data_IF_166574217407
#
_entry.id   IF_166574217407
#
_cell.length_a   1.000
_cell.length_b   1.000
_cell.length_c   1.000
_cell.angle_alpha   90.00
_cell.angle_beta   90.00
_cell.angle_gamma   90.00
#
_symmetry.space_group_name_H-M   'P 1'
#
loop_
_entity.id
_entity.type
_entity.pdbx_description
1 polymer ?
#
# COMPACT_ATOMS: atom_id res chain seq x y z
N UNK A 1 11.98 -16.47 11.87
CA UNK A 1 11.78 -16.48 10.87
C UNK A 1 11.52 -15.86 9.71
N UNK A 2 11.88 -16.02 8.74
CA UNK A 2 11.52 -15.15 7.59
C UNK A 2 10.14 -15.30 6.92
N UNK A 3 9.22 -14.10 6.79
CA UNK A 3 7.62 -14.81 6.01
C UNK A 3 7.78 -14.94 4.37
N UNK A 4 9.03 -15.70 3.75
CA UNK A 4 9.09 -15.92 2.43
C UNK A 4 8.54 -17.18 2.08
N UNK A 5 7.63 -17.38 1.54
CA UNK A 5 6.32 -18.39 0.99
C UNK A 5 5.59 -19.10 1.56
N UNK A 6 5.15 -17.70 2.92
CA UNK A 6 3.90 -17.93 3.57
C UNK A 6 2.80 -17.11 2.78
N UNK A 7 1.63 -18.19 2.93
CA UNK A 7 0.60 -17.01 2.60
C UNK A 7 -0.17 -15.89 3.37
N UNK A 8 -0.20 -14.66 3.14
CA UNK A 8 -0.63 -13.44 3.95
C UNK A 8 -1.65 -13.69 4.50
N UNK A 9 -1.84 -13.50 6.19
CA UNK A 9 -3.07 -14.12 6.74
C UNK A 9 -4.05 -12.44 6.64
N UNK A 10 -5.48 -13.00 7.15
CA UNK A 10 -6.69 -12.44 7.19
C UNK A 10 -6.48 -10.95 7.51
N UNK A 11 -7.08 -9.85 7.02
CA UNK A 11 -7.13 -8.75 7.28
C UNK A 11 -7.78 -7.89 7.28
N UNK A 12 -8.47 -6.29 7.78
CA UNK A 12 -9.30 -5.55 7.02
C UNK A 12 -8.97 -4.25 7.68
N UNK A 13 -8.92 -3.26 6.70
CA UNK A 13 -8.14 -2.02 6.83
C UNK A 13 -8.76 -0.96 6.04
N UNK A 14 -8.86 0.29 6.26
CA UNK A 14 -8.95 1.46 5.93
C UNK A 14 -8.32 1.91 5.13
N UNK A 15 -8.22 2.43 3.82
CA UNK A 15 -7.09 2.67 3.56
C UNK A 15 -7.65 3.98 2.25
N UNK A 16 -7.43 5.31 2.54
CA UNK A 16 -7.05 6.17 1.39
C UNK A 16 -6.90 6.45 -0.10
N UNK A 17 -7.70 6.54 -0.66
CA UNK A 17 -7.75 6.73 -2.30
C UNK A 17 -8.56 7.66 -3.21
N UNK A 18 -7.76 8.32 -3.56
CA UNK A 18 -8.16 9.72 -4.45
C UNK A 18 -9.43 10.00 -3.43
N UNK A 19 -9.40 10.90 -2.56
CA UNK A 19 -10.14 11.27 -1.88
C UNK A 19 -11.18 10.72 -1.21
N UNK A 20 -11.25 9.39 -1.42
CA UNK A 20 -12.57 8.64 -0.85
C UNK A 20 -11.83 7.64 0.03
N UNK A 21 -12.41 6.98 1.14
CA UNK A 21 -12.25 6.44 2.12
C UNK A 21 -12.35 4.33 1.24
N UNK A 22 -11.66 3.73 1.32
CA UNK A 22 -12.16 2.38 0.50
C UNK A 22 -11.70 1.35 1.83
N UNK A 23 -12.31 0.13 1.99
CA UNK A 23 -12.00 -0.87 2.15
C UNK A 23 -11.34 -1.73 1.92
N UNK A 24 -10.35 -2.40 2.35
CA UNK A 24 -9.28 -2.99 1.72
C UNK A 24 -8.94 -4.50 2.74
N UNK A 25 -8.83 -5.77 2.31
CA UNK A 25 -8.61 -6.94 2.84
C UNK A 25 -8.11 -7.94 2.20
N UNK A 26 -7.52 -9.27 2.66
CA UNK A 26 -6.97 -9.75 2.09
C UNK A 26 -7.05 -10.38 0.61
N UNK A 27 -8.75 -10.67 0.59
CA UNK A 27 -9.47 -11.10 -0.70
C UNK A 27 -8.71 -10.17 -1.84
N UNK A 28 -8.72 -8.54 -1.76
CA UNK A 28 -7.80 -7.56 -2.71
C UNK A 28 -6.82 -7.99 -3.13
N UNK A 29 -5.67 -8.51 -2.34
CA UNK A 29 -4.71 -9.06 -2.85
C UNK A 29 -4.86 -10.29 -3.39
N UNK A 30 -5.84 -10.77 -3.72
CA UNK A 30 -6.06 -12.34 -4.25
C UNK A 30 -6.20 -12.07 -6.19
N UNK A 31 -5.97 -12.68 -6.61
CA UNK A 31 -5.51 -12.45 -8.42
C UNK A 31 -5.07 -11.66 -8.86
N UNK A 32 -4.32 -10.79 -8.74
CA UNK A 32 -3.34 -9.96 -9.34
C UNK A 32 -1.95 -10.01 -8.29
N UNK A 33 -0.78 -9.08 -8.63
CA UNK A 33 0.38 -9.05 -8.17
C UNK A 33 0.33 -7.90 -7.32
N UNK A 34 0.57 -7.69 -5.82
CA UNK A 34 0.52 -6.96 -4.96
C UNK A 34 1.84 -6.96 -4.36
N UNK A 35 2.03 -5.45 -4.01
CA UNK A 35 3.15 -4.72 -3.11
C UNK A 35 2.73 -4.33 -2.13
N UNK A 36 2.37 -4.52 -0.88
CA UNK A 36 2.63 -3.86 0.54
C UNK A 36 3.97 -3.24 1.06
N UNK A 37 3.82 -2.14 0.83
CA UNK A 37 4.65 -1.40 1.02
C UNK A 37 5.09 -0.39 2.50
N UNK A 38 5.62 -0.95 3.32
CA UNK A 38 5.11 -0.50 4.72
C UNK A 38 6.08 0.70 5.16
N UNK A 39 6.00 1.75 5.55
CA UNK A 39 6.67 2.64 6.07
C UNK A 39 6.19 3.53 7.38
N UNK A 40 7.18 4.05 8.10
CA UNK A 40 6.83 4.22 9.57
C UNK A 40 6.08 5.12 10.42
N UNK A 41 5.77 6.69 9.61
CA UNK A 41 4.69 7.23 9.20
C UNK A 41 4.80 8.04 8.51
N UNK A 42 3.20 8.72 8.02
CA UNK A 42 3.26 9.71 7.04
C UNK A 42 3.39 11.36 8.11
N UNK A 43 4.14 11.88 6.79
CA UNK A 43 5.00 13.19 7.05
C UNK A 43 5.95 13.19 7.95
N UNK A 44 6.70 12.20 8.28
CA UNK A 44 8.02 12.36 8.36
C UNK A 44 8.87 12.29 7.47
N UNK A 45 10.53 12.54 8.09
CA UNK A 45 11.58 12.93 7.36
C UNK A 45 12.14 11.88 6.73
N UNK A 46 11.76 10.63 6.19
CA UNK A 46 11.56 9.39 5.45
C UNK A 46 10.99 9.74 3.70
N UNK A 47 12.43 10.14 3.46
CA UNK A 47 12.10 11.39 1.97
C UNK A 47 10.94 10.82 1.17
N UNK A 48 10.01 11.87 0.98
CA UNK A 48 8.93 11.98 -0.04
C UNK A 48 9.43 11.06 -1.59
N UNK A 49 10.74 11.36 -1.72
CA UNK A 49 11.47 10.72 -2.48
C UNK A 49 10.64 9.46 -3.01
N UNK A 50 10.20 8.85 -2.53
CA UNK A 50 10.58 6.81 -1.98
C UNK A 50 8.94 6.86 -2.44
N UNK A 51 8.03 7.61 -2.11
CA UNK A 51 6.21 7.63 -2.26
C UNK A 51 6.09 8.41 -3.85
N UNK A 52 7.44 9.05 -3.74
CA UNK A 52 7.06 9.82 -5.36
C UNK A 52 7.60 9.29 -6.40
N UNK A 53 8.80 8.82 -6.67
CA UNK A 53 9.65 7.70 -7.19
C UNK A 53 8.33 6.41 -7.82
N UNK A 54 7.73 5.72 -6.50
CA UNK A 54 6.37 5.01 -6.59
C UNK A 54 5.47 5.25 -7.60
N UNK A 55 4.56 6.55 -6.90
CA UNK A 55 3.74 7.48 -7.27
C UNK A 55 4.18 7.68 -9.27
N UNK A 56 4.97 8.04 -9.73
CA UNK A 56 5.55 7.92 -11.44
C UNK A 56 5.61 6.72 -11.92
N UNK A 57 6.19 5.91 -10.96
CA UNK A 57 6.43 4.42 -11.66
C UNK A 57 4.64 3.56 -11.72
N UNK A 58 3.61 3.94 -10.59
CA UNK A 58 2.50 3.49 -10.26
C UNK A 58 1.61 3.13 -12.14
N UNK A 59 2.03 3.76 -13.00
CA UNK A 59 1.12 3.75 -13.99
C UNK A 59 1.89 2.51 -14.83
N UNK A 60 3.09 2.17 -14.53
CA UNK A 60 3.78 1.31 -15.26
C UNK A 60 3.60 -0.12 -14.23
N UNK A 61 3.33 -0.05 -12.93
CA UNK A 61 2.85 -1.10 -12.18
C UNK A 61 1.16 -1.79 -12.75
N UNK A 62 0.91 -0.44 -12.79
CA UNK A 62 -0.63 -1.03 -13.13
C UNK A 62 -0.84 -1.46 -14.49
N UNK A 63 -0.01 -1.17 -15.56
CA UNK A 63 -0.06 -1.95 -16.54
C UNK A 63 0.52 -3.38 -16.82
N UNK A 64 1.52 -4.12 -15.93
CA UNK A 64 1.85 -5.12 -15.34
C UNK A 64 0.79 -5.86 -14.52
N UNK A 65 -0.14 -4.96 -14.09
CA UNK A 65 -1.61 -5.76 -13.12
C UNK A 65 -0.73 -5.69 -11.64
N UNK A 66 0.24 -5.09 -11.74
CA UNK A 66 0.60 -4.57 -9.98
C UNK A 66 -0.15 -3.89 -9.41
N UNK A 67 -0.73 -3.94 -8.60
CA UNK A 67 -1.41 -2.91 -6.86
C UNK A 67 -0.66 -2.94 -6.46
N UNK A 68 -0.31 -1.59 -5.58
CA UNK A 68 0.46 -0.95 -4.86
C UNK A 68 -0.20 -0.28 -3.31
N UNK A 69 -0.08 -1.19 -1.99
CA UNK A 69 -0.24 -0.28 -1.31
C UNK A 69 0.97 0.28 -0.06
N UNK A 70 0.53 1.48 0.16
CA UNK A 70 1.27 2.23 1.27
C UNK A 70 0.42 1.69 2.44
N UNK A 71 1.19 0.96 3.80
CA UNK A 71 0.77 0.71 4.53
C UNK A 71 1.68 1.83 5.98
N UNK A 72 0.85 2.52 6.89
CA UNK A 72 1.26 2.98 7.85
C UNK A 72 1.16 2.58 9.05
N UNK A 73 1.00 2.78 10.06
CA UNK A 73 0.76 2.97 11.40
C UNK A 73 -0.22 3.87 11.74
N UNK A 74 -0.39 4.89 11.18
CA UNK A 74 -1.01 6.14 11.26
C UNK A 74 -2.59 5.94 10.63
N UNK A 75 -3.10 6.83 11.41
CA UNK A 75 -4.70 6.44 11.22
C UNK A 75 -4.86 6.73 9.62
N UNK A 76 -6.10 6.35 8.64
CA UNK A 76 -6.49 7.10 7.56
C UNK A 76 -6.83 8.90 7.50
N UNK A 77 -6.98 9.67 8.91
CA UNK A 77 -7.04 10.83 8.48
C UNK A 77 -5.68 11.64 8.49
N UNK A 78 -4.86 11.16 8.87
CA UNK A 78 -3.45 12.27 8.35
C UNK A 78 -3.41 12.31 6.80
N UNK A 79 -4.12 11.86 6.35
CA UNK A 79 -3.55 11.67 4.81
C UNK A 79 -5.07 13.14 3.63
N UNK A 80 -5.13 13.81 4.63
CA UNK A 80 -5.97 15.05 4.51
C UNK A 80 -5.33 16.39 3.83
#
# INVERSE_FOLDING_TARGET
MSLINSEVKPFSATAFHAGKFVPVSDANLKGGWSVLFFYPADFTFVCPTELGDLADLYADFQKIGVEIYGVSTDTHFTQT
#
